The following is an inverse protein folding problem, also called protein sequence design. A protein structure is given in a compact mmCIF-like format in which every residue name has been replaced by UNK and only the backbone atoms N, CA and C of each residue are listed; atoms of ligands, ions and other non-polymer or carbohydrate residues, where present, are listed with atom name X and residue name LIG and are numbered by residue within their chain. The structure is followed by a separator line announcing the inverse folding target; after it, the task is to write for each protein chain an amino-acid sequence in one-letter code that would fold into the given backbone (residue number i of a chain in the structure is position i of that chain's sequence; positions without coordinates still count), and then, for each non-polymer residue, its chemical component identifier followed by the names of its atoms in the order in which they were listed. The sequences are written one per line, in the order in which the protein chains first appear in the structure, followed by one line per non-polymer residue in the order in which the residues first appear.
data_IF_283761340159
#
_entry.id   IF_283761340159
#
_cell.length_a   1.000
_cell.length_b   1.000
_cell.length_c   1.000
_cell.angle_alpha   90.00
_cell.angle_beta   90.00
_cell.angle_gamma   90.00
#
_symmetry.space_group_name_H-M   'P 1'
#
loop_
_entity.id
_entity.type
_entity.pdbx_description
1 polymer ?
#
# COMPACT_ATOMS: atom_id res chain seq x y z
N UNK A 1 -24.89 -10.66 28.54
CA UNK A 1 -24.74 -9.45 28.85
C UNK A 1 -23.88 -8.72 28.46
N UNK A 2 -24.34 -7.61 27.74
CA UNK A 2 -24.00 -6.42 26.77
C UNK A 2 -23.18 -5.60 27.02
N UNK A 3 -21.72 -5.18 26.38
CA UNK A 3 -20.59 -4.70 26.59
C UNK A 3 -20.66 -3.36 27.00
N UNK A 4 -20.11 -2.62 27.75
CA UNK A 4 -19.93 -0.85 27.88
C UNK A 4 -18.68 -0.85 27.14
N UNK A 5 -19.13 -0.04 26.92
CA UNK A 5 -17.51 0.71 26.15
C UNK A 5 -17.68 1.95 26.01
N UNK A 6 -17.55 3.11 26.94
CA UNK A 6 -17.53 4.30 27.08
C UNK A 6 -16.54 4.85 25.94
N UNK A 7 -17.19 6.38 25.36
CA UNK A 7 -16.02 7.04 24.27
C UNK A 7 -16.00 8.05 24.73
N UNK A 8 -14.85 8.52 25.67
CA UNK A 8 -14.81 9.74 25.89
C UNK A 8 -14.55 11.16 25.22
N UNK A 9 -15.81 11.56 25.04
CA UNK A 9 -15.51 12.79 24.06
C UNK A 9 -15.03 14.05 24.52
N UNK A 10 -13.47 14.37 24.45
CA UNK A 10 -13.09 15.73 25.06
C UNK A 10 -13.73 16.72 24.47
N UNK A 11 -14.67 17.36 25.22
CA UNK A 11 -15.23 18.92 24.57
C UNK A 11 -13.98 19.98 24.85
N UNK A 12 -13.17 20.49 23.64
CA UNK A 12 -12.72 21.71 24.12
C UNK A 12 -13.10 22.90 23.32
N UNK A 13 -14.01 23.59 23.88
CA UNK A 13 -14.52 24.28 24.05
C UNK A 13 -13.39 25.86 24.11
N UNK A 14 -13.30 26.58 22.32
CA UNK A 14 -12.32 27.68 22.72
C UNK A 14 -13.77 28.76 22.53
N UNK A 15 -13.40 29.74 23.14
CA UNK A 15 -14.21 31.03 23.71
C UNK A 15 -13.05 31.84 22.56
N UNK A 16 -13.07 32.88 22.19
CA UNK A 16 -14.36 34.17 22.04
C UNK A 16 -14.11 34.88 20.47
N UNK A 17 -15.09 35.57 19.86
CA UNK A 17 -14.78 36.61 18.82
C UNK A 17 -15.97 36.89 18.27
N UNK A 18 -16.30 38.08 18.69
CA UNK A 18 -17.75 38.43 17.85
C UNK A 18 -17.84 39.10 16.87
N UNK A 19 -18.32 39.16 15.63
CA UNK A 19 -18.78 40.36 14.74
C UNK A 19 -20.18 39.76 13.79
N UNK A 20 -21.11 40.36 14.22
CA UNK A 20 -22.39 41.43 13.42
C UNK A 20 -23.17 39.51 12.92
N UNK A 21 -24.73 39.84 13.83
CA UNK A 21 -25.71 39.06 13.04
C UNK A 21 -26.42 39.41 11.85
N UNK A 22 -27.50 38.02 10.80
CA UNK A 22 -28.90 38.45 11.79
C UNK A 22 -29.33 37.11 12.23
N UNK A 23 -29.98 37.40 12.58
CA UNK A 23 -31.53 36.59 13.11
C UNK A 23 -31.30 35.13 13.76
N UNK A 24 -31.03 35.02 14.75
CA UNK A 24 -30.90 34.10 16.24
C UNK A 24 -31.89 32.77 15.71
N UNK A 25 -32.09 32.00 15.22
CA UNK A 25 -32.33 30.71 15.73
C UNK A 25 -31.71 30.22 16.76
N UNK A 26 -33.08 30.23 17.79
CA UNK A 26 -31.92 30.67 19.59
C UNK A 26 -31.48 29.56 19.83
N UNK A 27 -30.74 29.36 21.05
CA UNK A 27 -29.40 28.37 21.84
C UNK A 27 -29.96 27.20 21.49
N UNK A 28 -31.09 26.93 21.72
CA UNK A 28 -32.11 25.55 21.48
C UNK A 28 -32.38 25.10 20.37
N UNK A 29 -32.47 25.35 19.03
CA UNK A 29 -32.52 25.24 17.80
C UNK A 29 -31.21 24.78 16.96
N UNK A 30 -30.40 25.65 17.49
CA UNK A 30 -28.37 25.08 17.45
C UNK A 30 -28.12 23.51 17.77
N UNK A 31 -28.55 23.68 19.00
CA UNK A 31 -28.85 22.35 20.00
C UNK A 31 -29.36 21.44 19.17
N UNK A 32 -30.82 21.55 18.73
CA UNK A 32 -31.39 20.48 18.15
C UNK A 32 -30.92 20.55 16.71
N UNK A 33 -29.96 21.26 16.01
CA UNK A 33 -29.58 20.72 14.96
C UNK A 33 -28.01 20.40 14.98
N UNK A 34 -27.44 19.91 16.49
CA UNK A 34 -26.62 19.78 16.24
C UNK A 34 -26.38 18.46 16.65
N UNK A 35 -27.61 18.18 17.59
CA UNK A 35 -28.16 16.87 17.91
C UNK A 35 -28.81 16.10 16.70
N UNK A 36 -29.46 16.66 15.76
CA UNK A 36 -29.93 15.77 14.73
C UNK A 36 -28.86 15.26 13.77
N UNK A 37 -27.20 16.18 13.50
CA UNK A 37 -26.45 16.11 12.94
C UNK A 37 -25.52 15.00 13.67
N UNK A 38 -25.76 15.43 15.09
CA UNK A 38 -25.06 13.84 15.85
C UNK A 38 -25.67 12.46 15.45
N UNK A 39 -27.15 12.22 15.72
CA UNK A 39 -27.87 11.69 15.11
C UNK A 39 -27.83 11.26 14.06
N UNK A 40 -28.27 11.48 13.02
CA UNK A 40 -27.55 11.27 11.74
C UNK A 40 -26.27 10.66 11.64
N UNK A 41 -25.36 10.95 12.22
CA UNK A 41 -23.67 10.57 12.07
C UNK A 41 -23.76 9.07 13.04
N UNK A 42 -24.43 9.01 13.85
CA UNK A 42 -24.82 8.08 14.55
C UNK A 42 -24.88 6.57 13.75
N UNK A 43 -26.23 7.09 12.91
CA UNK A 43 -27.21 5.98 11.94
C UNK A 43 -26.35 5.88 10.71
N UNK A 44 -25.60 6.65 10.02
CA UNK A 44 -24.68 6.54 9.04
C UNK A 44 -23.44 5.54 9.23
N UNK A 45 -22.82 5.90 10.90
CA UNK A 45 -22.17 4.60 11.37
C UNK A 45 -22.56 3.57 11.56
N UNK A 46 -23.59 3.26 12.08
CA UNK A 46 -24.37 2.23 12.04
C UNK A 46 -24.91 1.32 11.06
N UNK A 47 -25.11 1.95 9.97
CA UNK A 47 -25.19 1.26 8.81
C UNK A 47 -24.32 1.09 7.89
N UNK A 48 -22.82 1.59 8.33
CA UNK A 48 -21.39 0.98 8.07
C UNK A 48 -20.98 -0.12 8.52
N UNK A 49 -21.12 -0.29 10.08
CA UNK A 49 -20.83 -1.53 10.72
C UNK A 49 -22.12 -2.95 10.34
N UNK A 50 -23.42 -2.26 9.97
CA UNK A 50 -24.20 -3.53 9.60
C UNK A 50 -23.68 -4.05 8.06
N UNK A 51 -23.04 -3.18 7.34
CA UNK A 51 -22.58 -3.59 5.48
C UNK A 51 -21.24 -4.20 6.06
N UNK A 52 -20.18 -3.75 6.96
CA UNK A 52 -19.15 -4.56 7.09
C UNK A 52 -20.01 -6.16 7.88
N UNK A 53 -20.49 -6.23 8.69
CA UNK A 53 -20.84 -7.45 9.38
C UNK A 53 -21.28 -8.39 8.14
N UNK A 54 -22.45 -7.60 7.31
CA UNK A 54 -23.14 -9.10 5.82
C UNK A 54 -22.14 -9.22 5.00
N UNK A 55 -21.09 -8.73 4.57
CA UNK A 55 -19.85 -8.76 3.94
C UNK A 55 -18.92 -10.00 4.10
N UNK A 56 -18.94 -9.98 5.73
CA UNK A 56 -18.19 -10.92 6.51
C UNK A 56 -19.14 -12.26 6.28
N UNK A 57 -20.51 -12.14 6.13
CA UNK A 57 -21.56 -13.29 6.14
C UNK A 57 -21.41 -13.78 4.93
N UNK A 58 -21.40 -13.13 3.91
CA UNK A 58 -21.59 -13.88 2.35
C UNK A 58 -20.27 -14.19 1.80
N UNK A 59 -19.31 -14.32 2.52
CA UNK A 59 -18.00 -15.16 1.67
C UNK A 59 -17.57 -14.69 0.36
N UNK A 60 -17.36 -13.63 0.43
CA UNK A 60 -17.72 -12.89 -1.39
C UNK A 60 -18.31 -13.16 -2.19
N UNK A 61 -19.84 -13.66 -2.34
CA UNK A 61 -20.96 -13.73 -4.01
C UNK A 61 -21.51 -12.70 -3.35
N UNK A 62 -21.15 -11.79 -4.46
CA UNK A 62 -22.14 -10.76 -4.86
C UNK A 62 -22.22 -9.41 -3.30
N UNK A 63 -21.07 -9.14 -3.20
CA UNK A 63 -20.95 -7.94 -2.07
C UNK A 63 -22.03 -6.98 -2.69
N UNK A 64 -21.59 -7.01 -3.57
CA UNK A 64 -22.01 -4.97 -4.14
C UNK A 64 -23.66 -4.97 -3.95
N UNK A 65 -24.02 -6.27 -4.78
CA UNK A 65 -25.84 -6.09 -4.65
C UNK A 65 -26.31 -6.47 -3.10
N UNK A 66 -26.05 -6.97 -2.12
CA UNK A 66 -25.99 -7.05 -1.05
C UNK A 66 -25.73 -5.44 0.05
N UNK A 67 -25.14 -4.90 -0.17
CA UNK A 67 -24.66 -3.58 0.46
C UNK A 67 -25.77 -2.77 -0.10
N UNK A 68 -25.78 -2.49 -1.50
CA UNK A 68 -27.10 -1.81 -2.09
C UNK A 68 -28.33 -2.15 -1.34
N UNK A 69 -28.75 -3.01 -1.35
CA UNK A 69 -29.99 -3.60 -0.71
C UNK A 69 -30.21 -2.89 0.89
N UNK A 70 -29.07 -3.49 1.89
CA UNK A 70 -28.88 -2.45 2.87
C UNK A 70 -29.09 -1.43 3.00
N UNK A 71 -28.27 -0.57 2.53
CA UNK A 71 -28.02 0.72 2.85
C UNK A 71 -29.13 1.55 1.39
N UNK A 72 -30.38 1.62 1.45
CA UNK A 72 -30.82 2.32 0.65
C UNK A 72 -30.77 3.81 0.43
N UNK A 73 -30.79 4.37 -0.39
CA UNK A 73 -30.79 5.95 -1.22
C UNK A 73 -29.74 6.02 -0.81
N UNK A 74 -28.99 7.42 -0.51
CA UNK A 74 -27.89 8.10 -0.67
C UNK A 74 -26.61 7.57 -0.09
N UNK A 75 -26.99 6.34 0.83
CA UNK A 75 -25.75 5.64 1.66
C UNK A 75 -25.26 4.57 0.61
N UNK A 76 -26.37 4.08 -0.40
CA UNK A 76 -25.64 2.60 -0.96
C UNK A 76 -24.33 3.46 -2.19
N UNK A 77 -24.41 4.43 -1.94
CA UNK A 77 -22.87 5.13 -2.92
C UNK A 77 -21.92 4.95 -2.22
N UNK A 78 -22.02 5.07 -0.77
CA UNK A 78 -21.01 4.67 0.27
C UNK A 78 -20.83 3.26 0.50
N UNK A 79 -21.91 2.70 0.46
CA UNK A 79 -22.17 1.06 0.67
C UNK A 79 -21.17 0.39 -0.09
N UNK A 80 -21.66 1.05 -1.36
CA UNK A 80 -21.19 0.33 -2.92
C UNK A 80 -19.79 0.90 -3.31
N UNK A 81 -18.98 1.89 -2.33
CA UNK A 81 -17.30 2.10 -2.22
C UNK A 81 -17.11 1.72 -1.04
N UNK A 82 -17.35 0.97 -0.55
CA UNK A 82 -16.76 0.45 0.66
C UNK A 82 -16.81 -0.96 0.07
N UNK A 83 -17.93 -1.72 0.10
CA UNK A 83 -17.85 -2.86 -0.45
C UNK A 83 -17.52 -3.47 -2.05
N UNK A 84 -16.83 -2.24 -2.90
CA UNK A 84 -16.14 -2.83 -4.05
C UNK A 84 -14.38 -2.38 -3.50
N UNK A 85 -14.47 -1.40 -2.65
CA UNK A 85 -13.13 -1.91 -1.93
C UNK A 85 -12.82 -2.97 -1.00
N UNK A 86 -13.86 -3.82 -0.57
CA UNK A 86 -13.37 -4.83 -0.10
C UNK A 86 -13.63 -6.05 -0.97
N UNK A 87 -14.15 -5.86 -2.29
CA UNK A 87 -13.89 -6.84 -3.04
C UNK A 87 -12.89 -6.80 -3.76
N UNK A 88 -12.35 -5.18 -4.02
CA UNK A 88 -10.71 -5.29 -4.16
C UNK A 88 -9.75 -6.04 -3.10
N UNK A 89 -9.86 -6.14 -2.00
CA UNK A 89 -9.31 -6.97 -0.86
C UNK A 89 -9.15 -9.14 -1.51
N UNK A 90 -10.05 -9.31 -2.20
CA UNK A 90 -10.45 -11.16 -2.69
C UNK A 90 -9.70 -11.18 -4.13
N UNK A 91 -8.66 -10.15 -3.88
CA UNK A 91 -7.48 -10.50 -5.32
C UNK A 91 -6.39 -11.54 -5.04
N UNK A 92 -5.98 -11.91 -3.46
CA UNK A 92 -4.90 -12.74 -3.25
C UNK A 92 -5.19 -14.19 -2.57
N UNK A 93 -6.18 -14.51 -3.46
CA UNK A 93 -6.70 -15.80 -3.66
C UNK A 93 -5.18 -16.69 -4.49
N UNK A 94 -4.52 -17.81 -4.02
CA UNK A 94 -4.31 -18.58 -4.47
C UNK A 94 -4.18 -19.84 -5.50
N UNK A 95 -4.44 -18.38 -6.77
CA UNK A 95 -4.90 -18.92 -8.19
C UNK A 95 -3.97 -17.91 -8.81
N UNK A 96 -2.89 -17.67 -8.76
CA UNK A 96 -2.18 -17.18 -10.76
C UNK A 96 -2.49 -16.02 -10.87
N UNK A 97 -2.82 -14.76 -10.11
CA UNK A 97 -3.74 -13.41 -10.51
C UNK A 97 -2.20 -12.72 -10.21
N UNK A 98 -1.91 -11.87 -11.26
CA UNK A 98 -1.15 -10.87 -11.21
C UNK A 98 -1.00 -9.51 -10.15
N UNK A 99 -2.05 -10.05 -9.01
CA UNK A 99 -2.48 -9.06 -7.95
C UNK A 99 -1.27 -8.47 -6.59
N UNK A 100 -1.31 -7.13 -6.98
CA UNK A 100 -0.77 -6.56 -5.69
C UNK A 100 -1.17 -6.76 -4.35
N UNK A 101 -0.53 -8.13 -3.50
CA UNK A 101 -0.80 -8.03 -1.89
C UNK A 101 -0.80 -6.84 -1.24
N UNK A 102 -1.48 -6.79 -0.56
CA UNK A 102 -1.31 -6.44 0.83
C UNK A 102 -0.55 -6.82 2.05
N UNK A 103 0.52 -6.68 2.90
CA UNK A 103 1.41 -7.43 4.00
C UNK A 103 0.62 -8.34 5.17
N UNK A 104 -0.55 -7.91 5.40
CA UNK A 104 -1.15 -7.67 6.60
C UNK A 104 -2.18 -9.24 6.99
N UNK A 105 -1.77 -10.30 6.29
CA UNK A 105 -2.58 -11.64 6.48
C UNK A 105 -1.82 -11.95 8.37
N UNK A 106 -2.12 -12.70 9.39
CA UNK A 106 -1.74 -13.04 10.37
C UNK A 106 -1.32 -14.14 9.96
N UNK A 107 0.26 -14.52 10.43
CA UNK A 107 0.94 -15.66 10.15
C UNK A 107 2.27 -15.55 9.30
N UNK A 108 2.24 -14.37 8.61
CA UNK A 108 3.61 -13.98 7.76
C UNK A 108 4.71 -14.46 8.56
N UNK A 109 5.86 -15.25 8.61
CA UNK A 109 7.00 -15.37 9.47
C UNK A 109 7.84 -14.05 9.48
N UNK A 110 7.40 -12.78 8.88
CA UNK A 110 8.39 -12.07 8.89
C UNK A 110 8.94 -11.77 7.49
N UNK A 111 10.50 -10.62 7.64
CA UNK A 111 10.94 -10.81 6.82
C UNK A 111 12.71 -11.70 6.26
N UNK A 112 13.36 -12.14 6.09
CA UNK A 112 14.39 -13.18 5.83
C UNK A 112 15.38 -12.43 6.76
N UNK A 113 15.92 -13.18 7.30
CA UNK A 113 17.34 -12.95 7.81
C UNK A 113 18.03 -11.95 7.28
N UNK A 114 19.42 -11.47 7.71
CA UNK A 114 20.17 -10.68 6.92
C UNK A 114 20.77 -11.21 5.78
N UNK A 115 21.26 -10.47 4.52
CA UNK A 115 21.81 -11.81 3.71
C UNK A 115 23.40 -11.93 3.65
N UNK A 116 23.60 -13.43 3.88
CA UNK A 116 24.40 -14.05 4.35
C UNK A 116 26.04 -13.47 3.60
N UNK A 117 27.07 -13.68 3.95
CA UNK A 117 28.57 -13.56 3.49
C UNK A 117 28.64 -14.09 2.04
N UNK A 118 28.16 -15.25 2.11
CA UNK A 118 28.55 -15.87 1.12
C UNK A 118 28.30 -15.53 0.08
N UNK A 119 26.51 -15.20 -0.16
CA UNK A 119 25.49 -14.36 -1.37
C UNK A 119 26.10 -13.14 -1.48
N UNK A 120 26.32 -12.09 -0.59
CA UNK A 120 26.49 -10.89 -0.45
C UNK A 120 28.26 -11.00 -1.18
N UNK A 121 29.23 -11.63 -1.30
CA UNK A 121 30.87 -11.82 -1.66
C UNK A 121 29.94 -11.79 -3.27
N UNK A 122 29.72 -12.71 -3.60
CA UNK A 122 29.23 -12.74 -4.50
C UNK A 122 28.31 -12.03 -5.65
N UNK A 123 28.12 -11.47 -4.93
CA UNK A 123 27.24 -10.21 -5.87
C UNK A 123 27.94 -9.11 -6.38
N UNK A 124 27.80 -8.57 -7.57
CA UNK A 124 28.31 -7.57 -8.46
C UNK A 124 27.25 -6.81 -8.32
N UNK A 125 27.61 -5.36 -7.97
CA UNK A 125 26.66 -4.30 -7.77
C UNK A 125 26.89 -3.72 -9.72
N UNK A 126 26.05 -3.13 -9.74
CA UNK A 126 25.96 -2.35 -11.53
C UNK A 126 26.47 -0.86 -10.98
N UNK A 127 27.10 -0.60 -10.01
CA UNK A 127 27.22 1.05 -9.52
C UNK A 127 26.93 2.20 -9.59
N UNK A 128 25.20 1.66 -9.83
CA UNK A 128 24.02 2.94 -9.51
C UNK A 128 23.80 3.51 -8.11
N UNK A 129 24.23 4.68 -7.89
CA UNK A 129 24.24 5.20 -7.03
C UNK A 129 22.13 5.57 -6.42
N UNK A 130 22.04 4.06 -5.49
CA UNK A 130 20.63 4.43 -5.16
C UNK A 130 20.50 5.91 -4.23
N UNK A 131 19.32 6.07 -4.25
CA UNK A 131 18.57 6.98 -3.70
C UNK A 131 16.86 6.94 -3.12
N UNK A 132 16.72 8.22 -2.61
CA UNK A 132 15.36 7.57 -2.23
C UNK A 132 14.45 6.46 -1.88
N UNK A 133 15.37 5.68 -1.40
CA UNK A 133 15.09 4.19 -1.13
C UNK A 133 14.39 3.87 0.21
N UNK A 134 13.14 2.98 -0.05
CA UNK A 134 12.60 2.44 1.16
C UNK A 134 11.95 0.98 0.99
N UNK A 135 11.60 0.86 2.18
CA UNK A 135 10.33 -0.75 1.78
C UNK A 135 9.25 -0.16 2.71
N UNK A 136 7.96 -0.55 1.37
CA UNK A 136 6.69 0.13 2.10
C UNK A 136 5.64 -0.99 2.28
N UNK A 137 4.64 -1.09 1.93
CA UNK A 137 3.01 -2.04 1.62
C UNK A 137 1.80 -1.07 0.56
N UNK A 138 1.70 -2.18 -0.09
CA UNK A 138 0.26 -1.65 -0.56
C UNK A 138 -0.83 -1.57 0.64
N UNK A 139 -1.22 -0.75 0.76
CA UNK A 139 -2.46 -0.83 1.38
C UNK A 139 -3.25 1.03 1.08
N UNK A 140 -4.00 0.72 2.15
CA UNK A 140 -4.84 2.30 1.85
C UNK A 140 -4.72 3.43 2.86
N UNK A 141 -5.30 4.65 2.64
CA UNK A 141 -5.31 5.88 2.71
C UNK A 141 -6.22 6.47 2.41
N UNK A 142 -6.93 7.65 3.31
CA UNK A 142 -7.95 8.85 3.40
C UNK A 142 -7.12 9.66 2.69
N UNK A 143 -8.39 10.95 1.87
CA UNK A 143 -8.29 11.97 1.58
C UNK A 143 -9.51 12.73 1.62
N UNK A 144 -9.20 14.09 1.97
CA UNK A 144 -10.69 14.47 2.09
C UNK A 144 -10.71 15.61 0.99
N UNK A 145 -12.11 15.46 0.31
CA UNK A 145 -12.77 15.88 -0.82
C UNK A 145 -13.58 16.88 -0.83
N UNK A 146 -13.89 18.38 -0.38
CA UNK A 146 -14.68 19.26 0.23
C UNK A 146 -15.23 18.79 1.76
N UNK A 147 -16.39 18.26 1.97
CA UNK A 147 -16.86 17.28 3.07
C UNK A 147 -16.90 16.35 3.30
N UNK A 148 -16.28 15.31 2.03
CA UNK A 148 -16.08 13.88 1.59
C UNK A 148 -14.78 13.73 2.26
N UNK A 149 -14.61 12.39 2.91
CA UNK A 149 -13.58 11.32 3.13
C UNK A 149 -13.70 10.32 2.06
N UNK A 150 -12.73 10.24 1.25
CA UNK A 150 -12.18 9.51 0.27
C UNK A 150 -11.43 8.58 0.59
N UNK A 151 -11.20 7.23 -0.01
CA UNK A 151 -10.43 6.12 0.63
C UNK A 151 -9.37 5.56 -0.66
N UNK A 152 -7.82 6.09 -1.00
CA UNK A 152 -7.57 5.15 -2.03
C UNK A 152 -6.30 4.59 -1.83
N UNK A 153 -6.06 3.60 -2.64
CA UNK A 153 -4.46 2.30 -2.53
C UNK A 153 -3.51 3.45 -2.74
N UNK A 154 -2.70 3.16 -2.15
CA UNK A 154 -1.00 3.12 -2.72
C UNK A 154 0.40 2.41 -1.49
N UNK A 155 1.26 2.71 -1.66
CA UNK A 155 2.58 2.41 -0.96
C UNK A 155 2.86 2.99 0.19
N UNK A 156 2.65 2.60 1.53
CA UNK A 156 2.54 3.66 2.48
C UNK A 156 3.53 2.69 3.34
N UNK A 157 3.28 2.67 5.15
CA UNK A 157 3.71 2.42 5.62
C UNK A 157 5.85 2.28 5.36
N UNK A 158 6.33 3.37 4.94
CA UNK A 158 7.67 3.55 4.03
C UNK A 158 8.73 3.55 5.02
N UNK A 159 9.34 2.49 5.00
CA UNK A 159 10.54 2.21 6.20
C UNK A 159 11.46 3.21 5.20
N UNK A 160 12.23 4.10 5.47
CA UNK A 160 13.41 4.70 4.61
C UNK A 160 14.32 3.61 4.85
N UNK A 161 15.19 3.29 3.66
CA UNK A 161 16.28 2.15 3.64
C UNK A 161 17.57 2.89 2.97
N UNK A 162 18.73 2.47 3.50
CA UNK A 162 20.22 2.13 2.29
C UNK A 162 20.99 0.98 2.10
N UNK A 163 21.15 1.43 0.93
CA UNK A 163 21.91 -0.05 0.32
C UNK A 163 23.32 -0.24 0.91
N UNK A 164 23.53 -1.72 0.80
CA UNK A 164 24.74 -1.70 1.89
C UNK A 164 25.46 -2.32 0.39
N UNK A 165 27.21 -2.04 0.74
CA UNK A 165 27.89 -2.20 -0.45
C UNK A 165 27.37 -2.21 -2.14
N UNK A 166 27.01 -0.88 -2.04
CA UNK A 166 26.39 -0.43 -3.43
C UNK A 166 24.75 -0.98 -4.25
N UNK A 167 24.25 -2.41 -3.81
CA UNK A 167 23.51 -2.53 -4.38
C UNK A 167 22.42 -3.49 -3.06
N UNK A 168 23.01 -4.00 -2.09
CA UNK A 168 22.32 -5.05 -0.92
C UNK A 168 21.55 -4.51 -0.33
N UNK A 169 20.35 -4.77 -0.38
CA UNK A 169 19.50 -4.04 0.09
C UNK A 169 18.68 -4.93 1.12
N UNK A 170 18.40 -4.13 2.64
CA UNK A 170 17.70 -4.81 3.34
C UNK A 170 16.72 -6.14 3.12
N UNK A 171 16.37 -7.21 3.71
CA UNK A 171 15.60 -8.15 3.28
C UNK A 171 14.47 -7.55 3.69
N UNK A 172 13.77 -8.75 2.95
CA UNK A 172 12.40 -8.41 2.84
C UNK A 172 11.49 -9.70 2.84
N UNK A 173 10.08 -9.47 3.10
CA UNK A 173 9.36 -10.36 3.12
C UNK A 173 7.72 -10.10 2.15
N UNK A 174 7.28 -11.11 1.98
CA UNK A 174 6.05 -11.43 1.17
C UNK A 174 5.20 -10.42 1.08
N UNK A 175 4.98 -9.02 0.27
CA UNK A 175 4.36 -8.05 0.62
C UNK A 175 5.01 -7.10 0.76
N UNK A 176 5.78 -7.02 1.29
CA UNK A 176 6.97 -5.90 1.34
C UNK A 176 7.12 -5.50 -0.79
N UNK A 177 7.08 -4.34 -0.44
CA UNK A 177 7.25 -3.64 -1.51
C UNK A 177 8.88 -2.63 -1.54
N UNK A 178 10.07 -2.88 -2.05
CA UNK A 178 10.99 -2.12 -2.46
C UNK A 178 11.29 -1.08 -3.57
N UNK A 179 11.43 0.19 -2.81
CA UNK A 179 11.53 1.10 -3.95
C UNK A 179 13.17 1.66 -3.80
N UNK A 180 13.10 2.39 -4.92
CA UNK A 180 14.77 3.11 -5.40
C UNK A 180 14.19 3.86 -6.40
N UNK A 181 15.30 4.83 -6.26
CA UNK A 181 15.62 5.68 -7.53
C UNK A 181 17.53 5.55 -7.79
N UNK A 182 17.57 5.51 -9.41
CA UNK A 182 18.85 5.53 -9.67
C UNK A 182 18.70 6.63 -10.49
N UNK A 183 20.34 7.21 -11.08
CA UNK A 183 20.18 8.76 -12.46
C UNK A 183 19.23 7.68 -13.24
N UNK A 184 18.86 8.43 -14.04
CA UNK A 184 18.02 8.43 -15.09
C UNK A 184 18.64 8.07 -16.33
N UNK A 185 19.90 9.32 -16.79
CA UNK A 185 20.97 9.02 -17.83
C UNK A 185 22.35 7.85 -17.42
N UNK A 186 22.16 7.45 -16.48
CA UNK A 186 22.98 5.91 -16.05
C UNK A 186 21.98 4.93 -16.40
N UNK A 187 20.92 5.10 -15.77
CA UNK A 187 20.23 4.04 -16.10
C UNK A 187 20.08 3.57 -18.07
N UNK A 188 19.17 4.42 -18.27
CA UNK A 188 19.52 4.38 -19.76
C UNK A 188 20.91 4.27 -20.58
N UNK A 189 21.62 4.15 -20.33
CA UNK A 189 23.10 3.62 -20.91
C UNK A 189 23.31 2.42 -20.70
N UNK A 190 22.41 1.44 -19.81
CA UNK A 190 22.87 0.50 -19.60
C UNK A 190 21.70 -0.58 -20.49
N UNK A 191 22.99 -0.86 -21.47
CA UNK A 191 22.14 -2.03 -22.51
C UNK A 191 21.76 -2.99 -21.67
N UNK A 192 20.86 -4.19 -22.52
CA UNK A 192 20.41 -5.57 -22.33
C UNK A 192 18.99 -5.38 -21.26
N UNK A 193 18.75 -6.90 -21.01
CA UNK A 193 17.73 -6.83 -20.06
C UNK A 193 17.85 -6.98 -18.91
N UNK A 194 17.06 -7.32 -17.91
CA UNK A 194 17.01 -7.20 -16.47
C UNK A 194 15.96 -8.53 -16.58
N UNK A 195 16.79 -9.38 -14.98
CA UNK A 195 15.76 -10.79 -15.19
C UNK A 195 16.08 -10.86 -12.96
N UNK A 196 15.06 -10.75 -12.58
CA UNK A 196 15.30 -11.46 -11.49
C UNK A 196 15.88 -12.50 -11.18
N UNK A 197 16.96 -13.07 -10.47
CA UNK A 197 17.28 -14.69 -9.87
C UNK A 197 17.13 -14.68 -8.50
N UNK A 198 16.64 -15.69 -7.59
CA UNK A 198 16.42 -16.05 -6.54
C UNK A 198 17.83 -17.54 -6.05
N UNK A 199 18.12 -18.11 -4.97
CA UNK A 199 18.83 -18.73 -4.71
C UNK A 199 18.26 -19.05 -3.61
N UNK A 200 17.94 -20.21 -2.95
CA UNK A 200 17.41 -20.50 -1.85
C UNK A 200 18.63 -20.80 -0.94
N UNK A 201 18.68 -19.90 0.31
CA UNK A 201 19.52 -19.36 1.16
C UNK A 201 20.57 -21.23 1.74
N UNK A 202 19.68 -21.91 1.66
CA UNK A 202 19.96 -23.41 2.35
C UNK A 202 20.54 -24.27 1.55
N UNK A 203 20.02 -24.60 0.41
CA UNK A 203 20.25 -25.66 -0.68
C UNK A 203 21.34 -24.87 -1.70
N UNK A 204 21.11 -23.84 -2.13
CA UNK A 204 22.02 -23.46 -3.23
C UNK A 204 20.86 -23.64 -4.61
N UNK A 205 19.80 -23.85 -4.57
CA UNK A 205 19.12 -24.33 -5.79
C UNK A 205 18.32 -23.38 -6.36
N UNK A 206 18.31 -23.14 -7.38
CA UNK A 206 17.16 -21.43 -8.09
C UNK A 206 15.98 -22.16 -7.68
N UNK A 207 15.51 -20.77 -7.29
CA UNK A 207 14.31 -20.79 -7.46
C UNK A 207 13.52 -21.02 -8.51
N UNK A 208 11.97 -21.22 -8.49
CA UNK A 208 11.02 -21.08 -10.02
C UNK A 208 10.88 -19.97 -10.49
N UNK A 209 11.64 -19.49 -11.91
CA UNK A 209 10.98 -18.16 -12.08
C UNK A 209 9.80 -18.24 -12.56
N UNK A 210 9.21 -19.15 -12.52
CA UNK A 210 7.47 -18.35 -12.72
C UNK A 210 6.78 -17.87 -11.67
N UNK A 211 7.20 -18.12 -10.30
CA UNK A 211 6.91 -17.56 -8.99
C UNK A 211 7.33 -15.66 -9.03
N UNK A 212 8.01 -15.87 -9.61
CA UNK A 212 8.73 -14.32 -9.64
C UNK A 212 7.85 -12.69 -10.01
N UNK A 213 7.50 -11.80 -9.29
CA UNK A 213 6.86 -11.06 -10.16
C UNK A 213 7.27 -10.15 -11.42
N UNK A 214 6.58 -9.72 -12.24
CA UNK A 214 7.21 -9.16 -13.00
C UNK A 214 7.96 -7.64 -13.05
N UNK A 215 9.03 -7.86 -13.91
CA UNK A 215 9.83 -6.54 -13.77
C UNK A 215 9.04 -5.41 -13.41
N UNK A 216 9.48 -4.53 -12.23
CA UNK A 216 9.26 -3.32 -11.95
C UNK A 216 7.72 -3.09 -11.81
N UNK A 217 7.48 -3.47 -11.35
CA UNK A 217 5.49 -4.28 -10.76
C UNK A 217 4.70 -2.61 -10.28
N UNK A 218 5.34 -1.78 -9.84
CA UNK A 218 4.48 -0.33 -9.36
C UNK A 218 4.86 1.02 -10.32
N UNK A 219 3.77 1.42 -10.14
CA UNK A 219 3.24 2.73 -10.83
C UNK A 219 3.57 3.63 -10.32
N UNK A 220 3.93 4.99 -11.14
CA UNK A 220 3.89 6.41 -10.16
C UNK A 220 2.45 6.82 -9.09
N UNK A 221 1.40 6.16 -9.73
CA UNK A 221 0.46 6.17 -8.92
C UNK A 221 0.26 5.76 -7.14
N UNK A 222 0.98 4.81 -7.50
CA UNK A 222 1.50 4.03 -6.32
C UNK A 222 2.23 5.05 -5.09
N UNK A 223 3.12 5.74 -5.84
CA UNK A 223 4.29 6.27 -4.86
C UNK A 223 3.71 7.49 -4.61
N UNK A 224 2.94 8.31 -5.82
CA UNK A 224 2.55 9.72 -5.56
C UNK A 224 1.02 9.50 -5.14
N UNK A 225 1.08 9.81 -3.67
CA UNK A 225 -0.36 10.07 -3.05
C UNK A 225 -1.03 11.21 -3.57
N UNK A 226 -2.35 11.21 -3.20
CA UNK A 226 -3.18 12.24 -3.36
C UNK A 226 -2.88 13.16 -2.03
N UNK A 227 -3.06 14.52 -2.80
CA UNK A 227 -3.04 15.78 -2.37
C UNK A 227 -4.03 15.77 -1.13
N UNK A 228 -3.51 16.11 0.02
CA UNK A 228 -4.36 15.70 1.53
C UNK A 228 -4.43 14.98 2.05
N UNK A 229 -3.53 13.34 1.49
CA UNK A 229 -3.86 12.13 2.38
C UNK A 229 -3.67 12.27 3.58
N UNK A 230 -4.28 11.22 4.22
CA UNK A 230 -4.00 11.01 5.35
C UNK A 230 -2.69 10.56 6.33
N UNK A 231 -1.68 10.16 5.51
CA UNK A 231 -0.38 9.89 5.63
C UNK A 231 0.92 10.90 5.65
N UNK A 232 0.57 12.20 5.24
CA UNK A 232 1.29 13.08 5.30
C UNK A 232 2.70 13.14 4.10
N UNK A 233 2.40 11.84 3.47
CA UNK A 233 3.36 11.84 2.42
C UNK A 233 3.42 12.68 1.23
N UNK A 234 4.82 13.18 1.00
CA UNK A 234 5.22 14.19 -0.08
C UNK A 234 6.37 12.97 -1.41
N UNK A 235 6.35 13.90 -2.45
CA UNK A 235 5.54 15.07 -3.06
C UNK A 235 3.97 14.41 -3.21
N UNK A 236 2.85 15.07 -3.58
CA UNK A 236 1.18 14.53 -3.91
C UNK A 236 0.97 15.20 -4.93
N UNK A 237 -0.08 14.55 -5.80
CA UNK A 237 -0.89 15.08 -6.81
C UNK A 237 -2.05 14.94 -6.59
N UNK A 238 -2.96 16.00 -7.06
CA UNK A 238 -4.60 15.65 -7.22
C UNK A 238 -5.48 14.80 -8.40
N UNK A 239 -6.08 14.72 -9.03
CA UNK A 239 -6.62 13.94 -9.79
C UNK A 239 -7.30 12.35 -10.25
N UNK A 240 -6.76 12.07 -10.73
CA UNK A 240 -7.35 10.54 -11.33
C UNK A 240 -5.86 9.84 -11.36
N UNK A 241 -5.65 8.58 -11.25
CA UNK A 241 -4.75 7.34 -11.16
C UNK A 241 -3.98 7.66 -12.19
N UNK A 242 -4.14 8.22 -13.33
CA UNK A 242 -3.34 9.20 -14.31
C UNK A 242 -2.56 10.15 -14.47
N UNK A 243 -3.23 11.17 -13.52
CA UNK A 243 -2.60 12.32 -13.55
C UNK A 243 -1.44 11.69 -12.20
N UNK A 244 -1.35 11.51 -10.95
CA UNK A 244 -0.87 11.18 -10.24
C UNK A 244 0.43 10.85 -11.07
N UNK A 245 -0.05 9.36 -11.62
CA UNK A 245 1.38 8.68 -12.49
C UNK A 245 2.09 9.97 -13.43
N UNK A 246 1.51 10.74 -13.91
CA UNK A 246 2.30 11.63 -14.92
C UNK A 246 3.05 12.28 -14.17
N UNK A 247 2.13 13.13 -12.95
CA UNK A 247 2.85 14.01 -12.38
C UNK A 247 4.54 13.07 -11.21
N UNK A 248 4.21 11.81 -10.93
CA UNK A 248 5.59 11.00 -10.82
C UNK A 248 6.45 11.45 -11.29
N UNK A 249 6.35 10.99 -12.40
CA UNK A 249 6.84 10.99 -13.91
C UNK A 249 7.62 12.01 -14.23
N UNK A 250 6.81 12.90 -13.89
CA UNK A 250 7.41 14.32 -14.09
C UNK A 250 8.40 15.61 -13.07
N UNK A 251 8.07 14.60 -12.04
CA UNK A 251 8.73 14.89 -10.91
C UNK A 251 10.48 14.11 -10.58
N UNK A 252 10.23 12.90 -11.67
CA UNK A 252 11.30 11.92 -11.26
C UNK A 252 12.09 12.13 -12.37
N UNK A 253 11.65 13.03 -13.11
CA UNK A 253 12.53 13.64 -14.84
C UNK A 253 13.12 14.40 -14.26
N UNK A 254 12.46 15.52 -13.64
CA UNK A 254 12.80 16.97 -13.25
C UNK A 254 14.33 16.74 -12.00
N UNK A 255 14.23 15.63 -11.20
CA UNK A 255 15.30 15.25 -10.58
C UNK A 255 16.46 14.59 -11.03
N UNK A 256 16.09 13.68 -12.42
CA UNK A 256 17.49 13.38 -13.27
C UNK A 256 17.22 11.79 -12.86
N UNK A 257 15.94 11.42 -12.27
CA UNK A 257 16.05 9.83 -11.41
C UNK A 257 14.78 8.94 -12.37
N UNK A 258 15.15 7.61 -11.93
CA UNK A 258 14.41 6.93 -13.01
C UNK A 258 13.96 5.44 -11.68
N UNK A 259 12.56 5.80 -11.38
CA UNK A 259 11.97 4.87 -10.20
C UNK A 259 12.76 3.32 -10.85
N UNK A 260 13.06 2.46 -9.59
CA UNK A 260 12.65 1.08 -10.07
C UNK A 260 11.81 0.29 -8.27
N UNK A 261 10.60 -0.63 -8.86
CA UNK A 261 10.54 -1.19 -7.34
C UNK A 261 9.58 -2.35 -7.95
N UNK A 262 9.72 -2.94 -6.33
CA UNK A 262 9.55 -4.72 -6.62
C UNK A 262 8.64 -4.91 -5.32
N UNK A 263 6.83 -5.06 -5.89
CA UNK A 263 6.67 -5.79 -4.90
C UNK A 263 7.09 -6.75 -5.35
N UNK A 264 7.18 -8.05 -3.95
CA UNK A 264 7.45 -9.24 -3.66
C UNK A 264 6.20 -10.15 -3.17
N UNK A 265 5.69 -11.14 -4.21
CA UNK A 265 4.76 -12.02 -4.30
C UNK A 265 4.44 -12.66 -3.12
N UNK A 266 3.27 -12.85 -2.68
CA UNK A 266 3.02 -14.01 -1.86
C UNK A 266 2.82 -15.58 -2.81
N UNK A 267 3.75 -15.89 -2.44
CA UNK A 267 4.57 -17.15 -3.27
C UNK A 267 4.11 -18.23 -2.51
N UNK A 268 2.60 -18.86 -3.12
CA UNK A 268 1.75 -20.35 -1.94
C UNK A 268 2.10 -21.34 -2.62
N UNK A 269 2.94 -21.88 -1.69
CA UNK A 269 3.02 -23.36 -1.15
C UNK A 269 4.50 -23.79 -0.19
N UNK A 270 4.99 -23.10 0.41
CA UNK A 270 6.36 -22.97 0.69
C UNK A 270 6.77 -22.97 2.56
N UNK A 271 7.21 -23.40 3.03
CA UNK A 271 7.20 -23.32 4.50
C UNK A 271 8.44 -21.89 4.99
N UNK A 272 7.89 -21.14 5.08
CA UNK A 272 9.20 -19.99 4.85
C UNK A 272 10.52 -19.99 4.65
N UNK A 273 10.39 -20.61 3.40
CA UNK A 273 11.99 -20.58 3.16
C UNK A 273 12.59 -19.19 2.59
N UNK A 274 13.60 -19.61 2.71
CA UNK A 274 14.76 -18.03 2.38
C UNK A 274 15.29 -18.09 1.35
N UNK A 275 15.13 -16.79 0.64
CA UNK A 275 16.13 -17.14 -0.63
C UNK A 275 17.12 -15.77 -0.62
N UNK A 276 18.22 -15.81 -1.48
CA UNK A 276 18.75 -14.68 -1.55
C UNK A 276 18.21 -14.50 -3.56
N UNK A 277 18.28 -13.00 -3.30
CA UNK A 277 17.28 -12.29 -4.61
C UNK A 277 18.62 -11.52 -4.99
N UNK A 278 18.44 -11.29 -6.83
CA UNK A 278 19.11 -9.98 -7.05
C UNK A 278 17.98 -9.88 -8.23
N UNK A 279 18.62 -8.22 -8.73
CA UNK A 279 17.99 -8.00 -10.00
C UNK A 279 18.80 -7.78 -10.89
N UNK A 280 19.35 -8.26 -11.92
CA UNK A 280 20.78 -8.33 -12.39
C UNK A 280 20.65 -8.17 -14.52
N UNK A 281 21.08 -7.49 -14.57
CA UNK A 281 21.59 -7.25 -15.74
C UNK A 281 22.29 -8.45 -16.96
N UNK A 282 21.08 -8.96 -17.45
CA UNK A 282 21.81 -10.30 -18.19
C UNK A 282 23.07 -9.98 -18.83
N UNK A 283 23.01 -9.00 -19.45
CA UNK A 283 24.25 -8.41 -20.41
C UNK A 283 25.33 -8.92 -19.86
N UNK A 284 26.03 -8.05 -18.68
CA UNK A 284 26.75 -7.44 -17.99
C UNK A 284 27.04 -8.11 -16.46
N UNK A 285 26.02 -9.31 -16.26
CA UNK A 285 25.77 -10.15 -14.89
C UNK A 285 26.49 -9.49 -13.64
N UNK A 286 25.76 -7.69 -13.81
CA UNK A 286 25.81 -7.09 -12.59
C UNK A 286 23.85 -6.89 -11.85
N UNK A 287 24.05 -6.22 -10.90
CA UNK A 287 22.87 -6.18 -10.15
C UNK A 287 22.65 -4.45 -10.01
N UNK A 288 21.14 -4.29 -9.81
CA UNK A 288 20.84 -3.01 -9.13
C UNK A 288 20.61 -3.17 -8.16
N UNK A 289 20.25 -4.39 -7.74
CA UNK A 289 19.30 -4.70 -6.05
C UNK A 289 19.54 -5.90 -5.32
N UNK A 290 19.92 -6.27 -4.81
CA UNK A 290 19.94 -7.73 -4.08
C UNK A 290 19.50 -7.89 -3.19
N UNK A 291 18.60 -8.68 -2.14
CA UNK A 291 18.58 -8.59 -0.90
C UNK A 291 18.15 -10.46 -0.33
N UNK A 292 18.04 -10.43 0.62
CA UNK A 292 17.35 -12.22 1.60
C UNK A 292 15.46 -11.45 1.38
N UNK A 293 15.01 -12.63 0.89
CA UNK A 293 13.35 -12.84 0.43
C UNK A 293 13.07 -13.78 1.34
N UNK A 294 12.26 -13.97 2.22
CA UNK A 294 10.94 -14.72 2.86
C UNK A 294 10.16 -14.92 2.42
N UNK A 295 9.86 -15.98 1.82
CA UNK A 295 8.82 -16.50 1.00
C UNK A 295 7.81 -16.69 2.27
N UNK A 296 6.46 -16.17 2.85
CA UNK A 296 5.49 -16.66 3.19
C UNK A 296 4.96 -17.43 3.58
N UNK A 297 4.95 -18.50 5.19
CA UNK A 297 4.48 -19.44 5.23
C UNK A 297 2.72 -19.55 4.86
N UNK A 298 2.27 -20.60 4.19
CA UNK A 298 0.64 -20.53 4.35
C UNK A 298 0.60 -21.23 5.69
N UNK A 299 -0.38 -21.14 6.12
CA UNK A 299 -1.26 -21.60 7.43
C UNK A 299 -2.27 -22.29 6.72
N UNK A 300 -2.19 -23.58 7.48
CA UNK A 300 -3.22 -24.53 7.14
C UNK A 300 -4.19 -23.96 7.49
#
# INVERSE_FOLDING_TARGET
MKHQILIAAGLAVAATGIATTPVSAGPFDKLKKAVKKVEKAAEDANTAVEVVEETRRTKGRNVVGAAAAVAGGRNAAIATGVAASAASRSGCDATGGTGRCTAKRPGYAGRAPTPSAKFTSMTKCAGLPISNAFVGKFGDYTFQQGLSQEKRGGIIDREPVSASNGCIMPSMASGDVLYIEVPANRWASMKGGWKMQCIEMDTGQNANPAAFPSWSNIAGKDIMLHTGNSLGYEPTASGSNSDRSRAWDNDLKRRGKHMLGFNMPDLHNDKGTDFYCQYYNVASGKSVAAFAYRRGATRR
#
